data_IF_812477312426
#
_entry.id   IF_812477312426
#
_cell.length_a   1.000
_cell.length_b   1.000
_cell.length_c   1.000
_cell.angle_alpha   90.00
_cell.angle_beta   90.00
_cell.angle_gamma   90.00
#
_symmetry.space_group_name_H-M   'P 1'
#
loop_
_entity.id
_entity.type
_entity.pdbx_description
1 polymer ?
#
# COMPACT_ATOMS: atom_id res chain seq x y z
N UNK A 1 22.44 -18.13 44.94
CA UNK A 1 22.41 -17.56 43.69
C UNK A 1 20.94 -16.42 43.42
N UNK A 2 21.40 -14.98 43.76
CA UNK A 2 20.76 -14.05 44.21
C UNK A 2 20.67 -13.70 43.08
N UNK A 3 18.77 -14.11 42.21
CA UNK A 3 17.88 -13.59 41.02
C UNK A 3 18.18 -12.02 41.64
N UNK A 4 19.06 -11.30 40.25
CA UNK A 4 19.01 -9.42 40.17
C UNK A 4 18.06 -9.36 39.52
N UNK A 5 17.12 -8.12 40.26
CA UNK A 5 16.25 -7.99 39.48
C UNK A 5 16.38 -7.24 37.57
N UNK A 6 15.51 -7.40 37.18
CA UNK A 6 15.90 -7.37 35.64
C UNK A 6 15.61 -5.98 35.74
N UNK A 7 16.36 -5.04 35.10
CA UNK A 7 15.68 -3.37 35.64
C UNK A 7 14.51 -3.69 34.38
N UNK A 8 13.80 -3.12 34.80
CA UNK A 8 12.88 -2.36 33.85
C UNK A 8 12.75 -1.36 32.72
N UNK A 9 13.38 -1.75 31.95
CA UNK A 9 14.25 -0.72 31.02
C UNK A 9 14.79 -1.03 30.03
N UNK A 10 14.72 -2.56 29.44
CA UNK A 10 15.39 -3.23 28.26
C UNK A 10 14.59 -4.18 27.92
N UNK A 11 13.28 -3.64 26.77
CA UNK A 11 12.48 -4.58 26.05
C UNK A 11 12.31 -3.44 24.93
N UNK A 12 12.80 -4.22 23.92
CA UNK A 12 12.87 -3.17 22.37
C UNK A 12 10.88 -3.39 22.01
N UNK A 13 9.90 -2.73 22.86
CA UNK A 13 8.57 -2.29 22.29
C UNK A 13 8.92 -1.05 21.34
N UNK A 14 8.31 -0.99 20.19
CA UNK A 14 7.69 -0.02 19.94
C UNK A 14 6.70 0.88 20.86
N UNK A 15 7.25 2.21 20.77
CA UNK A 15 5.80 3.56 21.38
C UNK A 15 5.06 3.24 20.10
N UNK A 16 3.75 3.00 21.86
CA UNK A 16 2.62 2.80 20.96
C UNK A 16 2.26 3.73 20.97
N UNK A 17 1.39 4.23 20.09
CA UNK A 17 0.82 5.21 19.55
C UNK A 17 1.29 6.46 19.00
N UNK A 18 3.15 5.88 18.44
CA UNK A 18 3.79 7.34 17.89
C UNK A 18 3.55 7.68 16.64
N UNK A 19 2.84 7.36 16.06
CA UNK A 19 2.10 7.92 14.39
C UNK A 19 0.22 8.16 14.98
N UNK A 20 0.69 9.54 14.78
CA UNK A 20 -0.98 9.67 14.90
C UNK A 20 -1.67 10.17 13.42
N UNK A 21 -2.98 10.06 13.77
CA UNK A 21 -3.55 10.08 12.73
C UNK A 21 -3.41 10.75 11.07
N UNK A 22 -2.85 12.28 11.65
CA UNK A 22 -2.16 13.13 10.21
C UNK A 22 -1.24 12.65 9.34
N UNK A 23 -0.14 12.12 10.45
CA UNK A 23 1.07 11.70 10.19
C UNK A 23 1.00 10.58 8.96
N UNK A 24 0.27 9.15 10.07
CA UNK A 24 -0.62 8.08 8.80
C UNK A 24 -1.24 8.36 7.88
N UNK A 25 -2.53 9.45 7.46
CA UNK A 25 -3.12 10.05 6.17
C UNK A 25 -1.92 10.93 5.51
N UNK A 26 -0.70 11.20 5.59
CA UNK A 26 0.17 11.94 4.81
C UNK A 26 0.82 10.92 3.83
N UNK A 27 1.28 10.19 5.10
CA UNK A 27 2.03 8.93 4.43
C UNK A 27 1.07 8.35 3.53
N UNK A 28 -0.23 7.57 3.82
CA UNK A 28 -0.96 7.01 2.63
C UNK A 28 -1.04 7.66 1.15
N UNK A 29 -1.66 9.36 1.47
CA UNK A 29 -1.50 10.26 0.49
C UNK A 29 -0.62 10.36 -0.37
N UNK A 30 0.61 10.37 0.32
CA UNK A 30 2.00 9.96 -0.63
C UNK A 30 1.91 9.09 -1.26
N UNK A 31 1.82 7.86 -0.56
CA UNK A 31 1.51 6.22 -1.62
C UNK A 31 1.20 6.37 -2.33
N UNK A 32 -0.11 6.54 -2.33
CA UNK A 32 -0.88 6.71 -3.34
C UNK A 32 -0.95 7.57 -4.53
N UNK A 33 0.25 8.76 -4.27
CA UNK A 33 0.02 10.00 -5.11
C UNK A 33 -1.03 10.42 -6.17
N UNK A 34 -2.00 10.37 -5.74
CA UNK A 34 -3.06 10.41 -6.87
C UNK A 34 -3.05 11.52 -7.87
N UNK A 35 -2.60 12.49 -7.83
CA UNK A 35 -1.80 13.85 -9.14
C UNK A 35 -1.11 12.72 -9.93
N UNK A 36 -0.16 12.13 -9.39
CA UNK A 36 0.86 11.22 -10.43
C UNK A 36 -0.42 10.26 -10.73
N UNK A 37 -1.12 9.60 -10.64
CA UNK A 37 -1.92 8.51 -11.30
C UNK A 37 -2.67 8.86 -12.21
N UNK A 38 -3.12 10.35 -11.84
CA UNK A 38 -3.94 11.22 -12.78
C UNK A 38 -3.64 10.89 -13.86
N UNK A 39 -2.63 12.14 -14.17
CA UNK A 39 -1.70 12.14 -15.00
C UNK A 39 -0.87 11.00 -16.01
N UNK A 40 -0.88 9.98 -15.30
CA UNK A 40 -0.17 9.26 -16.02
C UNK A 40 -1.28 8.18 -16.40
N UNK A 41 -2.36 7.54 -15.65
CA UNK A 41 -3.73 6.57 -16.26
C UNK A 41 -3.85 6.73 -16.88
N UNK A 42 -4.99 8.00 -16.83
CA UNK A 42 -6.06 8.96 -17.50
C UNK A 42 -6.28 8.29 -18.70
N UNK A 43 -4.79 9.07 -19.51
CA UNK A 43 -4.84 8.81 -21.26
C UNK A 43 -4.93 7.50 -21.73
N UNK A 44 -4.59 6.27 -21.03
CA UNK A 44 -4.17 5.02 -21.31
C UNK A 44 -5.42 4.58 -21.06
N UNK A 45 -6.27 4.69 -19.72
CA UNK A 45 -7.61 4.42 -19.53
C UNK A 45 -8.78 4.46 -20.82
N UNK A 46 -8.67 6.02 -21.05
CA UNK A 46 -9.47 6.72 -21.71
C UNK A 46 -9.13 6.41 -23.04
N UNK A 47 -8.17 5.83 -23.93
CA UNK A 47 -7.62 5.24 -24.95
C UNK A 47 -7.86 3.92 -25.13
N UNK A 48 -8.40 3.34 -24.11
CA UNK A 48 -8.83 1.74 -23.90
C UNK A 48 -10.12 1.41 -23.95
N UNK A 49 -11.09 2.67 -23.06
CA UNK A 49 -12.34 2.37 -22.61
C UNK A 49 -13.03 3.48 -23.37
N UNK A 50 -12.53 4.57 -23.91
CA UNK A 50 -13.06 5.41 -24.53
C UNK A 50 -13.92 6.43 -23.94
N UNK A 51 -15.41 6.35 -24.36
CA UNK A 51 -16.39 7.09 -23.53
C UNK A 51 -16.46 6.63 -22.67
N UNK A 52 -16.58 4.98 -22.22
CA UNK A 52 -16.95 4.41 -21.30
C UNK A 52 -16.22 4.64 -19.78
N UNK A 53 -14.85 5.26 -19.85
CA UNK A 53 -14.05 5.73 -19.28
C UNK A 53 -14.63 6.23 -17.72
N UNK A 54 -15.49 7.18 -17.81
CA UNK A 54 -16.44 7.44 -16.46
C UNK A 54 -17.02 6.58 -15.51
N UNK A 55 -17.89 5.54 -16.38
CA UNK A 55 -18.45 4.70 -15.70
C UNK A 55 -16.91 3.29 -15.40
N UNK A 56 -16.45 2.92 -16.12
CA UNK A 56 -15.00 2.04 -15.60
C UNK A 56 -14.40 2.41 -14.32
N UNK A 57 -14.22 4.35 -14.18
CA UNK A 57 -13.76 4.50 -13.09
C UNK A 57 -14.81 4.47 -11.81
N UNK A 58 -15.73 4.59 -11.27
CA UNK A 58 -16.86 4.50 -11.07
C UNK A 58 -17.06 3.36 -10.31
N UNK A 59 -16.86 1.99 -11.51
CA UNK A 59 -16.89 0.64 -11.41
C UNK A 59 -15.44 0.03 -9.57
N UNK A 60 -14.28 0.45 -10.84
CA UNK A 60 -13.13 1.00 -10.06
C UNK A 60 -13.11 1.05 -8.89
N UNK A 61 -13.78 2.51 -8.56
CA UNK A 61 -13.38 3.17 -7.20
C UNK A 61 -14.42 2.41 -6.46
N UNK A 62 -15.74 1.41 -6.90
CA UNK A 62 -16.44 0.64 -5.70
C UNK A 62 -16.08 -0.20 -5.16
N UNK A 63 -15.16 -0.96 -6.01
CA UNK A 63 -14.20 -2.43 -5.89
C UNK A 63 -12.89 -1.89 -4.89
N UNK A 64 -12.30 -0.94 -4.92
CA UNK A 64 -11.38 -0.47 -4.20
C UNK A 64 -12.05 0.09 -2.58
N UNK A 65 -13.19 1.17 -2.62
CA UNK A 65 -13.79 0.78 -1.55
C UNK A 65 -14.14 -0.30 -0.77
N UNK A 66 -14.35 -1.39 -1.30
CA UNK A 66 -14.99 -2.87 -0.96
C UNK A 66 -13.34 -3.11 -0.26
N UNK A 67 -11.91 -3.46 -0.78
CA UNK A 67 -11.37 -3.95 -0.27
C UNK A 67 -10.71 -2.87 0.69
N UNK A 68 -10.93 -1.72 0.62
CA UNK A 68 -10.31 -0.75 1.51
C UNK A 68 -11.11 -0.89 3.24
N UNK A 69 -12.40 -1.60 2.83
CA UNK A 69 -13.38 -1.72 4.01
C UNK A 69 -12.69 -2.83 4.92
N UNK A 70 -12.47 -3.88 3.68
CA UNK A 70 -12.09 -5.23 4.29
C UNK A 70 -10.62 -5.38 5.03
N UNK A 71 -9.96 -4.73 4.18
CA UNK A 71 -8.68 -4.18 4.80
C UNK A 71 -8.16 -3.63 6.38
N UNK A 72 -9.28 -3.03 6.25
CA UNK A 72 -9.79 -1.80 7.25
C UNK A 72 -9.75 -2.44 8.54
N UNK A 73 -10.88 -3.60 8.25
CA UNK A 73 -11.45 -4.69 9.40
C UNK A 73 -10.34 -5.55 9.87
N UNK A 74 -9.52 -6.43 8.97
CA UNK A 74 -8.58 -6.86 9.62
C UNK A 74 -7.16 -6.22 9.95
N UNK A 75 -6.99 -4.39 9.42
CA UNK A 75 -6.38 -3.74 10.96
C UNK A 75 -6.38 -3.92 12.10
N UNK A 76 -7.49 -3.65 12.33
CA UNK A 76 -8.35 -3.46 13.64
C UNK A 76 -8.08 -4.63 14.87
N UNK A 77 -8.13 -5.75 13.95
CA UNK A 77 -8.28 -7.55 14.70
C UNK A 77 -6.78 -7.82 14.64
N UNK A 78 -5.85 -7.31 13.75
CA UNK A 78 -4.36 -7.52 13.42
C UNK A 78 -3.35 -6.80 13.63
N UNK A 79 -3.51 -5.68 14.15
CA UNK A 79 -2.86 -4.85 14.87
C UNK A 79 -1.14 -5.03 14.58
N UNK A 80 -0.46 -5.27 13.74
CA UNK A 80 0.90 -5.43 13.40
C UNK A 80 1.83 -4.74 12.40
N UNK A 81 3.22 -4.85 12.71
CA UNK A 81 4.09 -4.27 11.69
C UNK A 81 4.20 -4.89 10.16
N UNK A 82 3.68 -6.24 10.42
CA UNK A 82 3.95 -7.07 8.91
C UNK A 82 3.05 -6.66 8.12
N UNK A 83 1.74 -6.05 7.98
CA UNK A 83 0.82 -5.38 7.06
C UNK A 83 0.49 -7.09 6.31
N UNK A 84 0.78 -7.16 4.77
CA UNK A 84 -0.45 -7.79 4.23
C UNK A 84 0.36 -9.33 4.45
N UNK A 85 1.34 -9.51 5.21
CA UNK A 85 2.69 -11.22 5.07
C UNK A 85 1.28 -11.09 6.41
N UNK A 86 1.49 -10.81 7.80
CA UNK A 86 1.06 -10.97 8.77
C UNK A 86 -0.68 -11.34 8.92
N UNK A 87 -1.35 -10.59 7.72
CA UNK A 87 -3.54 -10.70 7.91
C UNK A 87 -3.36 -12.24 6.95
N UNK A 88 -2.02 -12.66 5.66
CA UNK A 88 -2.58 -13.70 4.97
C UNK A 88 -1.78 -15.00 6.17
N UNK A 89 -0.51 -14.75 6.99
CA UNK A 89 -0.18 -15.75 7.43
C UNK A 89 -1.20 -15.96 8.40
N UNK A 90 -2.18 -15.87 9.52
CA UNK A 90 -3.24 -15.46 10.04
C UNK A 90 -4.33 -15.78 9.74
N UNK A 91 -4.24 -15.45 9.04
CA UNK A 91 -5.76 -15.83 7.88
C UNK A 91 -6.36 -17.30 7.18
N UNK A 92 -5.14 -17.30 6.53
CA UNK A 92 -4.91 -18.45 5.41
C UNK A 92 -4.00 -19.73 6.20
N UNK A 93 -2.81 -19.59 5.86
CA UNK A 93 -1.46 -20.36 6.56
C UNK A 93 0.17 -19.43 7.00
N UNK A 94 0.59 -19.93 7.28
CA UNK A 94 2.01 -19.52 7.34
C UNK A 94 2.67 -19.60 6.08
N UNK A 95 3.07 -20.64 5.59
CA UNK A 95 3.64 -20.29 4.06
C UNK A 95 2.92 -19.45 3.13
N UNK A 96 1.32 -19.02 2.94
CA UNK A 96 0.69 -18.36 2.28
C UNK A 96 1.08 -17.27 2.96
N UNK A 97 1.69 -17.08 3.61
CA UNK A 97 2.18 -15.80 4.23
C UNK A 97 3.35 -15.00 3.43
N UNK A 98 4.26 -16.17 3.89
CA UNK A 98 6.03 -16.01 3.25
C UNK A 98 5.78 -16.02 1.49
N UNK A 99 4.74 -16.56 0.92
CA UNK A 99 4.64 -16.28 -0.47
C UNK A 99 4.02 -14.81 -0.66
N UNK A 100 2.61 -14.21 0.10
CA UNK A 100 2.47 -13.25 -0.05
C UNK A 100 3.44 -12.02 0.09
N UNK A 101 4.68 -12.19 0.79
CA UNK A 101 5.48 -11.26 1.24
C UNK A 101 6.37 -11.15 0.01
N UNK A 102 7.16 -12.25 -0.48
CA UNK A 102 7.62 -12.33 -1.59
C UNK A 102 7.54 -11.79 -2.62
N UNK A 103 6.05 -11.90 -3.22
CA UNK A 103 5.32 -11.23 -4.74
C UNK A 103 5.17 -10.02 -4.10
N UNK A 104 4.61 -9.24 -2.88
CA UNK A 104 5.07 -7.72 -2.69
C UNK A 104 6.18 -7.91 -2.64
N UNK A 105 7.65 -7.99 -2.40
CA UNK A 105 8.73 -7.52 -2.21
C UNK A 105 9.39 -7.63 -4.04
N UNK A 106 8.97 -8.47 -4.85
CA UNK A 106 9.43 -8.72 -5.86
C UNK A 106 8.00 -7.76 -7.17
N UNK A 107 6.75 -7.10 -6.79
CA UNK A 107 5.87 -6.21 -7.37
C UNK A 107 6.07 -4.90 -7.34
N UNK A 108 6.34 -4.51 -5.78
CA UNK A 108 6.77 -2.80 -5.54
C UNK A 108 7.77 -2.30 -6.18
N UNK A 109 9.03 -2.59 -6.50
CA UNK A 109 9.81 -2.10 -7.36
C UNK A 109 9.00 -2.00 -9.40
N UNK A 110 8.70 -2.83 -9.49
CA UNK A 110 7.85 -2.62 -10.59
C UNK A 110 7.14 -1.80 -11.21
N UNK A 111 6.21 -1.22 -9.67
CA UNK A 111 5.31 -0.10 -9.82
C UNK A 111 6.26 1.16 -9.71
N UNK A 112 7.15 1.25 -9.53
CA UNK A 112 8.58 2.44 -9.33
C UNK A 112 8.74 2.65 -10.94
N UNK A 113 9.61 1.68 -11.31
CA UNK A 113 9.59 1.34 -12.72
C UNK A 113 9.09 2.09 -13.80
N UNK A 114 7.87 1.35 -13.60
CA UNK A 114 6.41 1.83 -14.66
C UNK A 114 6.46 3.23 -14.58
N UNK A 115 6.35 3.55 -13.30
CA UNK A 115 6.17 5.50 -13.29
C UNK A 115 7.21 6.01 -13.84
N UNK A 116 8.29 5.39 -13.59
CA UNK A 116 9.37 6.16 -14.20
C UNK A 116 9.16 6.40 -15.42
N UNK A 117 9.20 5.41 -16.23
CA UNK A 117 9.25 5.32 -17.91
C UNK A 117 7.86 6.01 -18.23
N UNK A 118 6.43 5.43 -17.84
CA UNK A 118 5.56 7.12 -17.90
C UNK A 118 5.96 8.54 -17.96
N UNK A 119 6.96 8.74 -16.86
CA UNK A 119 6.98 10.06 -16.81
C UNK A 119 8.35 10.35 -17.62
N UNK A 120 9.45 9.66 -18.73
CA UNK A 120 9.88 10.07 -19.39
C UNK A 120 9.15 9.88 -20.82
N UNK A 121 8.59 8.83 -21.02
CA UNK A 121 7.71 9.27 -22.14
C UNK A 121 6.92 10.99 -22.21
N UNK A 122 6.21 10.78 -21.02
CA UNK A 122 5.60 12.82 -20.82
C UNK A 122 6.72 13.14 -21.45
N UNK A 123 7.56 13.62 -20.87
CA UNK A 123 8.64 14.32 -20.68
C UNK A 123 9.10 14.76 -22.56
N UNK A 124 9.24 13.29 -23.12
CA UNK A 124 9.66 13.26 -24.23
C UNK A 124 9.01 13.97 -24.96
N UNK A 125 7.41 13.38 -25.20
CA UNK A 125 5.95 14.65 -25.58
C UNK A 125 5.61 15.86 -25.60
N UNK A 126 5.69 16.43 -24.26
CA UNK A 126 5.89 17.75 -24.16
C UNK A 126 7.10 18.43 -24.67
N UNK A 127 8.36 18.00 -24.64
CA UNK A 127 9.40 19.05 -25.21
C UNK A 127 9.76 19.12 -26.64
N UNK A 128 9.18 17.94 -27.30
CA UNK A 128 9.19 18.11 -28.82
C UNK A 128 7.77 18.99 -29.24
#
# INVERSE_FOLDING_TARGET
MISEPVPDGAGGELRSGALKLPSILMQGITHIAPAVGIVLTIQLISSLAGVTAPLAYLIAFAIVLTLGISLTQLAKHLASAGGYYTYVSRTVSPGAGFITAWLYFLYDPTAAAINLAFMGFFFESTMK
#
